data_IF_518228747068
#
_entry.id   IF_518228747068
#
_cell.length_a   1.000
_cell.length_b   1.000
_cell.length_c   1.000
_cell.angle_alpha   90.00
_cell.angle_beta   90.00
_cell.angle_gamma   90.00
#
_symmetry.space_group_name_H-M   'P 1'
#
loop_
_entity.id
_entity.type
_entity.pdbx_description
1 polymer ?
#
# COMPACT_ATOMS: atom_id res chain seq x y z
N UNK A 1 -17.49 -9.51 2.86
CA UNK A 1 -18.39 -9.78 1.93
C UNK A 1 -18.68 -11.45 1.68
N UNK A 2 -18.22 -11.90 0.89
CA UNK A 2 -17.98 -13.06 0.29
C UNK A 2 -17.25 -14.15 1.53
N UNK A 3 -16.64 -13.85 2.12
CA UNK A 3 -15.46 -14.34 3.34
C UNK A 3 -16.89 -14.84 4.51
N UNK A 4 -17.37 -13.73 4.66
CA UNK A 4 -18.33 -13.86 5.94
C UNK A 4 -19.75 -14.65 6.01
N UNK A 5 -19.73 -14.97 4.47
CA UNK A 5 -20.74 -15.86 3.99
C UNK A 5 -20.22 -16.93 4.28
N UNK A 6 -19.13 -17.16 3.63
CA UNK A 6 -18.88 -18.80 3.65
C UNK A 6 -18.39 -19.06 5.24
N UNK A 7 -18.12 -18.39 6.08
CA UNK A 7 -17.41 -18.46 7.94
C UNK A 7 -19.02 -18.62 8.28
N UNK A 8 -19.93 -17.94 8.00
CA UNK A 8 -21.25 -18.29 8.95
C UNK A 8 -21.80 -19.22 8.08
N UNK A 9 -21.81 -19.79 6.39
CA UNK A 9 -22.41 -21.07 6.09
C UNK A 9 -21.68 -22.44 6.90
N UNK A 10 -20.35 -22.06 7.30
CA UNK A 10 -19.08 -23.19 7.74
C UNK A 10 -19.96 -23.27 9.40
N UNK A 11 -20.24 -22.56 9.72
CA UNK A 11 -20.45 -22.45 11.52
C UNK A 11 -21.85 -22.68 11.41
N UNK A 12 -23.33 -22.60 10.55
CA UNK A 12 -24.57 -23.05 10.42
C UNK A 12 -24.23 -24.78 10.19
N UNK A 13 -23.20 -25.73 9.23
CA UNK A 13 -23.74 -26.55 9.32
C UNK A 13 -22.68 -27.40 10.05
N UNK A 14 -21.38 -26.57 10.90
CA UNK A 14 -21.08 -27.82 12.31
C UNK A 14 -22.22 -27.49 13.37
N UNK A 15 -23.08 -26.65 13.15
CA UNK A 15 -24.12 -26.32 14.33
C UNK A 15 -24.74 -27.55 13.71
N UNK A 16 -25.13 -27.73 12.79
CA UNK A 16 -26.04 -28.58 11.89
C UNK A 16 -25.41 -30.18 12.42
N UNK A 17 -24.75 -30.33 12.30
CA UNK A 17 -24.22 -31.75 12.21
C UNK A 17 -24.08 -32.61 13.81
N UNK A 18 -23.65 -31.11 14.25
CA UNK A 18 -23.48 -31.61 16.25
C UNK A 18 -25.11 -31.76 16.94
N UNK A 19 -26.46 -31.08 16.16
CA UNK A 19 -27.43 -30.81 16.51
C UNK A 19 -28.36 -32.36 15.78
N UNK A 20 -27.68 -32.76 14.52
CA UNK A 20 -28.17 -34.33 14.14
C UNK A 20 -27.20 -35.77 14.54
N UNK A 21 -26.27 -35.15 15.34
CA UNK A 21 -25.29 -36.49 15.76
C UNK A 21 -25.74 -36.70 17.47
N UNK A 22 -26.47 -35.36 17.68
CA UNK A 22 -27.03 -35.55 19.48
C UNK A 22 -28.38 -36.56 19.09
N UNK A 23 -29.22 -36.72 18.33
CA UNK A 23 -30.30 -37.07 17.83
C UNK A 23 -30.39 -38.31 17.46
N UNK A 24 -29.11 -38.54 16.84
CA UNK A 24 -29.04 -40.36 15.93
C UNK A 24 -28.25 -40.82 17.18
N UNK A 25 -27.43 -40.73 18.12
CA UNK A 25 -26.55 -41.08 18.63
C UNK A 25 -26.79 -41.29 20.12
N UNK A 26 -27.76 -41.91 20.91
CA UNK A 26 -28.36 -42.13 22.21
C UNK A 26 -26.93 -43.23 22.75
N UNK A 27 -25.91 -43.48 22.24
CA UNK A 27 -25.25 -44.31 23.04
C UNK A 27 -24.56 -43.76 24.17
N UNK A 28 -24.56 -44.39 25.31
CA UNK A 28 -23.83 -43.26 26.48
C UNK A 28 -22.02 -43.65 26.36
N UNK A 29 -21.98 -44.70 25.51
CA UNK A 29 -20.03 -44.90 25.10
C UNK A 29 -19.59 -43.85 23.94
N UNK A 30 -20.64 -42.59 23.77
CA UNK A 30 -20.29 -41.91 22.46
C UNK A 30 -20.11 -40.19 23.33
N UNK A 31 -20.31 -40.35 24.76
CA UNK A 31 -20.10 -39.13 25.75
C UNK A 31 -19.00 -37.90 25.50
N UNK A 32 -17.70 -38.90 25.07
CA UNK A 32 -16.89 -38.07 24.69
C UNK A 32 -16.57 -37.40 23.49
N UNK A 33 -17.49 -37.49 22.60
CA UNK A 33 -17.41 -37.09 20.89
C UNK A 33 -17.52 -35.39 21.31
N UNK A 34 -18.87 -35.07 21.87
CA UNK A 34 -19.56 -34.07 22.30
C UNK A 34 -18.33 -32.96 22.97
N UNK A 35 -17.50 -33.05 23.74
CA UNK A 35 -16.79 -32.37 24.40
C UNK A 35 -15.46 -32.13 22.95
N UNK A 36 -15.13 -33.65 22.78
CA UNK A 36 -14.16 -33.06 21.82
C UNK A 36 -14.55 -32.01 20.27
N UNK A 37 -15.82 -32.32 19.69
CA UNK A 37 -16.27 -31.27 18.52
C UNK A 37 -16.79 -30.36 19.29
N UNK A 38 -17.14 -30.15 20.59
CA UNK A 38 -16.92 -28.65 21.16
C UNK A 38 -15.50 -28.17 20.70
N UNK A 39 -14.56 -28.62 21.57
CA UNK A 39 -12.88 -27.97 21.32
C UNK A 39 -12.89 -27.48 20.00
N UNK A 40 -13.52 -28.34 18.94
CA UNK A 40 -13.18 -28.19 17.64
C UNK A 40 -13.91 -27.19 16.81
N UNK A 41 -15.51 -26.80 16.96
CA UNK A 41 -15.76 -25.69 17.07
C UNK A 41 -15.29 -24.19 17.53
N UNK A 42 -15.16 -24.22 19.07
CA UNK A 42 -14.59 -23.11 19.44
C UNK A 42 -13.00 -22.68 19.02
N UNK A 43 -12.54 -23.68 18.72
CA UNK A 43 -10.79 -23.52 17.92
C UNK A 43 -11.12 -22.82 16.51
N UNK A 44 -12.12 -23.56 15.74
CA UNK A 44 -12.50 -22.85 14.50
C UNK A 44 -13.13 -21.31 14.88
N UNK A 45 -14.00 -20.97 15.28
CA UNK A 45 -14.62 -19.40 15.74
C UNK A 45 -13.65 -18.66 16.59
N UNK A 46 -12.15 -19.40 17.63
CA UNK A 46 -11.02 -18.73 18.17
C UNK A 46 -10.33 -18.37 16.81
N UNK A 47 -9.97 -19.03 15.37
CA UNK A 47 -9.72 -18.94 14.58
C UNK A 47 -10.15 -17.61 13.65
N UNK A 48 -11.71 -17.59 13.46
CA UNK A 48 -11.59 -17.00 13.18
C UNK A 48 -12.59 -15.35 13.41
N UNK A 49 -12.39 -15.07 14.49
CA UNK A 49 -12.03 -14.17 15.17
C UNK A 49 -10.65 -13.65 15.35
N UNK A 50 -9.55 -14.22 15.11
CA UNK A 50 -8.48 -14.09 15.45
C UNK A 50 -7.88 -13.48 13.53
N UNK A 51 -8.49 -14.27 12.97
CA UNK A 51 -8.42 -13.82 11.21
C UNK A 51 -9.03 -12.37 10.91
N UNK A 52 -10.69 -12.37 11.34
CA UNK A 52 -11.04 -11.00 11.27
C UNK A 52 -10.30 -9.94 12.21
N UNK A 53 -9.83 -9.84 13.24
CA UNK A 53 -9.05 -9.00 14.20
C UNK A 53 -8.08 -8.87 13.38
N UNK A 54 -7.24 -9.77 13.05
CA UNK A 54 -5.68 -9.30 11.97
C UNK A 54 -6.07 -8.44 11.25
N UNK A 55 -7.27 -8.72 10.34
CA UNK A 55 -7.52 -7.72 9.02
C UNK A 55 -7.68 -6.64 9.71
N UNK A 56 -8.80 -6.58 10.62
CA UNK A 56 -9.33 -4.98 11.02
C UNK A 56 -7.76 -4.10 11.79
N UNK A 57 -6.98 -5.03 12.52
CA UNK A 57 -5.96 -4.34 12.70
C UNK A 57 -5.15 -3.61 11.65
N UNK A 58 -4.92 -4.35 10.29
CA UNK A 58 -4.09 -4.43 9.25
C UNK A 58 -4.29 -2.94 8.49
N UNK A 59 -5.69 -3.12 8.73
CA UNK A 59 -6.60 -2.12 7.99
C UNK A 59 -6.80 -0.49 8.42
N UNK A 60 -6.30 -0.51 9.80
CA UNK A 60 -6.06 1.11 10.92
C UNK A 60 -4.93 0.87 11.10
N UNK A 61 -3.56 -0.04 10.86
CA UNK A 61 -2.33 0.21 10.66
C UNK A 61 -1.48 0.72 9.39
N UNK A 62 -1.43 1.83 8.85
CA UNK A 62 -0.39 2.61 7.80
C UNK A 62 0.09 1.18 6.99
N UNK A 63 -0.31 0.34 6.68
CA UNK A 63 0.59 -0.59 5.58
C UNK A 63 0.77 -0.17 4.18
N UNK A 64 2.23 -0.25 3.93
CA UNK A 64 2.27 -0.28 2.58
C UNK A 64 1.12 -0.51 1.18
N UNK A 65 1.11 0.10 0.17
CA UNK A 65 1.08 -0.40 -1.06
C UNK A 65 1.70 -2.10 -1.27
N UNK A 66 0.87 -2.97 -2.09
CA UNK A 66 1.58 -4.00 -2.56
C UNK A 66 2.97 -3.41 -3.74
N UNK A 67 4.02 -4.21 -3.49
CA UNK A 67 5.18 -3.41 -4.64
C UNK A 67 4.79 -3.56 -5.66
N UNK A 68 4.27 -4.12 -6.49
CA UNK A 68 3.92 -4.51 -8.22
C UNK A 68 3.28 -2.75 -7.95
N UNK A 69 2.13 -2.58 -7.39
CA UNK A 69 1.76 -0.96 -7.01
C UNK A 69 2.39 0.39 -7.39
N UNK A 70 3.21 -0.19 -5.91
CA UNK A 70 4.68 0.93 -5.80
C UNK A 70 5.91 1.29 -6.86
N UNK A 71 6.09 -0.30 -8.02
CA UNK A 71 6.88 -0.29 -8.81
C UNK A 71 6.29 0.21 -9.99
N UNK A 72 5.14 0.26 -9.83
CA UNK A 72 4.24 0.83 -11.08
C UNK A 72 4.47 2.21 -11.03
N UNK A 73 4.25 2.64 -9.73
CA UNK A 73 4.10 4.21 -9.31
C UNK A 73 5.38 4.86 -9.96
N UNK A 74 6.11 3.90 -9.49
CA UNK A 74 8.02 4.50 -9.91
C UNK A 74 8.25 4.73 -11.32
N UNK A 75 7.60 3.57 -12.08
CA UNK A 75 8.10 3.72 -13.64
C UNK A 75 6.89 4.73 -14.16
N UNK A 76 6.00 5.57 -13.88
CA UNK A 76 5.48 6.39 -14.44
C UNK A 76 5.89 7.51 -14.25
N UNK A 77 6.74 7.58 -12.72
CA UNK A 77 7.37 8.92 -12.74
C UNK A 77 8.67 8.88 -13.40
N UNK A 78 9.15 7.77 -13.53
CA UNK A 78 10.56 7.55 -14.29
C UNK A 78 10.23 7.74 -16.07
N UNK A 79 8.44 7.85 -16.25
CA UNK A 79 8.83 8.13 -17.65
C UNK A 79 8.41 9.12 -17.84
N UNK A 80 8.06 10.51 -16.97
CA UNK A 80 8.57 12.11 -17.59
C UNK A 80 10.17 12.52 -17.40
N UNK A 81 10.60 11.57 -17.98
CA UNK A 81 12.05 12.30 -18.47
C UNK A 81 11.76 13.30 -19.71
N UNK A 82 12.45 14.17 -19.77
CA UNK A 82 13.74 14.43 -19.20
C UNK A 82 13.04 15.96 -17.94
N UNK A 83 11.78 15.94 -17.50
CA UNK A 83 11.40 17.22 -17.17
C UNK A 83 11.41 17.25 -15.52
N UNK A 84 11.64 15.41 -14.98
CA UNK A 84 12.01 15.24 -13.71
C UNK A 84 13.17 14.64 -13.85
N UNK A 85 13.86 15.00 -12.85
CA UNK A 85 15.45 15.16 -12.69
C UNK A 85 15.41 14.23 -11.34
N UNK A 86 14.94 13.99 -10.86
CA UNK A 86 14.62 13.12 -9.41
C UNK A 86 13.46 13.00 -8.95
N UNK A 87 12.99 11.35 -8.11
CA UNK A 87 12.19 11.88 -7.29
C UNK A 87 13.29 11.31 -5.83
N UNK A 88 12.54 10.99 -4.35
CA UNK A 88 12.70 10.93 -3.47
C UNK A 88 11.19 10.83 -2.46
N UNK A 89 10.94 10.38 -1.04
CA UNK A 89 10.25 10.08 -0.31
C UNK A 89 8.95 9.44 -0.17
N UNK A 90 9.12 8.67 -1.93
CA UNK A 90 7.78 7.74 -2.09
C UNK A 90 7.11 7.15 -0.53
N UNK A 91 6.22 7.29 -0.06
CA UNK A 91 5.20 6.95 0.85
C UNK A 91 4.23 6.79 0.14
N UNK A 92 3.64 5.37 0.78
CA UNK A 92 2.51 5.06 0.59
C UNK A 92 1.45 4.19 1.51
N UNK A 93 0.45 4.21 2.11
CA UNK A 93 -0.15 3.44 2.65
C UNK A 93 -1.62 3.25 2.53
N UNK A 94 -2.43 2.34 3.04
CA UNK A 94 -3.60 1.76 2.02
C UNK A 94 -4.21 2.23 3.52
N UNK A 95 -4.82 2.77 3.61
CA UNK A 95 -6.56 2.84 4.79
C UNK A 95 -8.00 2.08 4.19
N UNK A 96 -8.22 1.14 4.63
CA UNK A 96 -9.41 0.37 3.90
C UNK A 96 -9.38 0.54 2.38
N UNK A 97 -10.45 1.00 1.72
CA UNK A 97 -10.21 0.95 0.43
C UNK A 97 -9.47 1.90 0.12
N UNK A 98 -8.99 3.12 0.51
CA UNK A 98 -8.34 4.20 -0.10
C UNK A 98 -7.07 4.29 -0.05
N UNK A 99 -5.87 4.32 -1.11
CA UNK A 99 -4.59 4.61 -0.86
C UNK A 99 -4.29 6.01 -0.89
N UNK A 100 -3.41 6.37 0.10
CA UNK A 100 -2.45 7.75 0.05
C UNK A 100 -1.48 7.04 -0.34
N UNK A 101 -1.21 8.33 -1.24
CA UNK A 101 0.96 8.01 -2.21
C UNK A 101 0.58 9.59 -1.98
N UNK A 102 2.07 9.33 -1.22
CA UNK A 102 2.68 10.76 -1.08
C UNK A 102 4.35 10.71 -1.95
N UNK A 103 4.81 11.77 -2.56
CA UNK A 103 6.17 11.60 -2.94
C UNK A 103 6.92 13.23 -3.51
N UNK A 104 8.19 13.33 -3.61
CA UNK A 104 8.70 14.63 -4.02
C UNK A 104 9.49 13.99 -5.35
N UNK A 105 8.74 15.22 -6.07
CA UNK A 105 9.96 15.67 -7.36
C UNK A 105 11.05 16.38 -7.56
N UNK A 106 12.19 16.27 -8.11
CA UNK A 106 12.87 17.32 -8.65
C UNK A 106 13.22 17.84 -9.93
N UNK A 107 12.92 19.27 -10.10
CA UNK A 107 13.10 19.69 -11.27
C UNK A 107 14.07 20.91 -11.60
N UNK A 108 13.88 21.49 -12.87
CA UNK A 108 14.80 22.33 -13.28
C UNK A 108 14.39 23.65 -12.37
N UNK A 109 15.54 23.98 -11.50
CA UNK A 109 14.87 25.13 -10.59
C UNK A 109 14.47 26.59 -11.20
N UNK A 110 14.51 26.73 -12.84
CA UNK A 110 14.50 27.62 -13.41
C UNK A 110 12.43 27.35 -14.15
N UNK A 111 12.17 26.31 -14.07
CA UNK A 111 11.26 25.91 -14.50
C UNK A 111 9.66 26.74 -14.05
N UNK A 112 8.64 26.85 -14.67
CA UNK A 112 8.21 28.19 -14.13
C UNK A 112 6.82 27.29 -13.42
N UNK A 113 6.13 28.01 -11.90
CA UNK A 113 5.64 27.19 -11.23
C UNK A 113 4.12 26.42 -12.62
N UNK A 114 3.45 27.35 -13.16
CA UNK A 114 2.65 26.87 -14.58
C UNK A 114 2.76 25.21 -15.28
N UNK A 115 4.04 25.28 -15.91
CA UNK A 115 5.00 24.26 -16.22
C UNK A 115 5.04 23.17 -14.95
N UNK A 116 5.66 23.11 -13.90
CA UNK A 116 5.68 21.89 -12.84
C UNK A 116 4.24 21.59 -12.25
N UNK A 117 3.00 22.58 -12.29
CA UNK A 117 1.83 22.37 -12.00
C UNK A 117 1.15 21.05 -12.95
N UNK A 118 1.05 21.61 -14.76
CA UNK A 118 0.93 20.59 -15.31
C UNK A 118 1.78 19.05 -15.05
N UNK A 119 2.91 19.24 -14.98
CA UNK A 119 3.76 17.55 -14.48
C UNK A 119 2.72 17.05 -13.46
N UNK A 120 2.84 17.88 -12.28
CA UNK A 120 1.73 16.90 -11.20
C UNK A 120 0.49 16.72 -11.42
N UNK A 121 0.22 17.35 -12.20
CA UNK A 121 -1.42 17.39 -12.89
C UNK A 121 -1.54 16.07 -13.40
N UNK A 122 -0.28 15.62 -14.64
CA UNK A 122 -0.56 14.58 -15.42
C UNK A 122 0.00 13.34 -14.56
N UNK A 123 0.84 13.15 -13.74
CA UNK A 123 1.18 12.37 -12.34
C UNK A 123 -0.04 11.69 -12.15
N UNK A 124 -0.45 12.88 -11.29
CA UNK A 124 -1.64 12.57 -10.74
C UNK A 124 -2.54 11.80 -11.58
N UNK A 125 -3.40 12.39 -12.33
CA UNK A 125 -4.29 11.80 -13.70
C UNK A 125 -3.75 9.99 -13.62
N UNK A 126 -2.42 9.97 -14.22
CA UNK A 126 -2.31 8.52 -14.55
C UNK A 126 -1.95 7.94 -13.23
N UNK A 127 -1.50 8.05 -11.91
CA UNK A 127 -1.74 7.24 -11.05
C UNK A 127 -3.33 6.80 -10.62
N UNK A 128 -4.16 7.92 -10.31
CA UNK A 128 -5.37 7.74 -9.60
C UNK A 128 -6.35 7.09 -11.10
N UNK A 129 -6.01 6.91 -12.33
CA UNK A 129 -7.10 6.39 -13.21
C UNK A 129 -6.56 5.01 -13.21
N UNK A 130 -5.61 4.19 -12.76
CA UNK A 130 -5.24 2.91 -12.72
C UNK A 130 -5.31 2.96 -11.26
N UNK A 131 -5.40 3.70 -10.23
CA UNK A 131 -5.35 3.23 -8.42
C UNK A 131 -6.77 3.85 -8.65
N UNK A 132 -7.59 3.09 -8.61
CA UNK A 132 -9.02 3.59 -8.01
C UNK A 132 -8.83 3.93 -6.60
N UNK A 133 -9.67 5.25 -6.38
CA UNK A 133 -9.98 5.41 -3.91
C UNK A 133 -8.58 5.79 -4.18
N UNK A 134 -7.58 6.41 -4.75
CA UNK A 134 -6.20 6.80 -4.65
C UNK A 134 -6.14 8.57 -3.70
N UNK A 135 -5.55 9.27 -3.09
CA UNK A 135 -5.26 10.38 -2.87
C UNK A 135 -3.41 10.37 -3.28
N UNK A 136 -3.40 11.40 -4.54
CA UNK A 136 -1.83 12.00 -4.44
C UNK A 136 -1.61 12.95 -4.49
N UNK A 137 -0.24 13.16 -3.38
CA UNK A 137 0.10 14.27 -2.72
C UNK A 137 1.64 14.48 -3.71
N UNK A 138 1.97 15.52 -4.47
CA UNK A 138 3.06 15.82 -4.69
C UNK A 138 3.70 16.63 -4.63
N UNK A 139 4.84 16.68 -3.90
CA UNK A 139 5.90 18.07 -3.48
C UNK A 139 6.92 18.16 -4.52
N UNK A 140 7.18 19.41 -5.25
CA UNK A 140 7.88 19.92 -6.24
C UNK A 140 9.02 20.58 -5.64
N UNK A 141 10.12 19.61 -5.70
CA UNK A 141 11.12 20.61 -5.29
C UNK A 141 13.06 21.14 -6.38
N UNK A 142 12.92 22.05 -6.23
CA UNK A 142 14.35 22.27 -7.33
C UNK A 142 15.61 21.51 -7.26
N UNK A 143 16.09 21.40 -8.08
CA UNK A 143 17.35 20.45 -8.28
C UNK A 143 18.56 21.67 -8.20
N UNK A 144 19.04 21.58 -6.95
CA UNK A 144 19.80 22.53 -6.68
C UNK A 144 21.75 21.84 -6.50
N UNK A 145 21.15 20.94 -6.99
CA UNK A 145 22.68 19.91 -7.36
C UNK A 145 23.20 19.67 -5.57
N UNK A 146 22.65 19.77 -4.98
CA UNK A 146 22.74 19.28 -3.24
C UNK A 146 22.45 17.60 -3.15
N UNK A 147 23.32 17.02 -3.82
CA UNK A 147 22.85 15.51 -3.69
C UNK A 147 22.89 15.05 -2.29
N UNK A 148 22.57 14.82 -1.58
CA UNK A 148 22.26 13.69 -0.82
C UNK A 148 22.35 12.47 -0.80
N UNK A 149 21.98 11.14 0.23
CA UNK A 149 22.01 10.22 -0.15
C UNK A 149 21.09 9.59 -0.97
N UNK A 150 19.58 10.72 0.53
CA UNK A 150 18.46 9.71 -0.35
C UNK A 150 17.98 10.47 -1.66
N UNK A 151 18.85 11.51 -2.38
CA UNK A 151 18.30 11.96 -3.68
C UNK A 151 19.28 11.73 -4.08
N UNK A 152 20.37 11.29 -4.17
CA UNK A 152 20.91 10.14 -4.96
C UNK A 152 20.25 8.88 -5.36
N UNK A 153 19.48 8.32 -4.30
CA UNK A 153 18.78 6.66 -4.72
C UNK A 153 17.66 6.80 -5.70
N UNK A 154 17.04 8.01 -5.74
CA UNK A 154 16.20 8.42 -6.73
C UNK A 154 16.50 9.44 -7.81
N UNK A 155 17.51 9.57 -8.04
CA UNK A 155 18.01 10.83 -9.28
C UNK A 155 18.13 10.25 -11.02
N UNK A 156 17.50 10.97 -11.39
CA UNK A 156 17.12 10.56 -12.79
C UNK A 156 18.51 10.73 -13.90
N UNK A 157 18.80 12.36 -13.74
CA UNK A 157 20.03 12.61 -13.98
C UNK A 157 20.85 11.99 -14.42
N UNK A 158 21.89 11.64 -15.21
CA UNK A 158 23.30 11.27 -15.84
C UNK A 158 24.32 11.77 -15.26
N UNK A 159 25.18 11.34 -15.10
CA UNK A 159 25.84 11.75 -13.70
C UNK A 159 27.15 13.02 -14.25
N UNK A 160 27.01 13.08 -15.69
CA UNK A 160 27.53 14.30 -16.31
C UNK A 160 26.52 15.45 -16.16
N UNK A 161 25.38 15.78 -15.86
CA UNK A 161 24.01 16.64 -15.77
C UNK A 161 24.35 16.81 -14.27
N UNK A 162 24.62 15.97 -13.56
CA UNK A 162 24.49 16.13 -12.35
C UNK A 162 25.80 17.05 -11.31
N UNK A 163 26.95 16.26 -12.34
CA UNK A 163 28.35 17.29 -12.18
C UNK A 163 28.26 18.40 -11.91
N UNK A 164 27.88 18.61 -13.49
CA UNK A 164 27.24 19.84 -13.77
C UNK A 164 26.68 21.22 -12.53
N UNK A 165 25.61 20.58 -12.58
CA UNK A 165 24.32 21.05 -11.37
C UNK A 165 25.20 21.45 -10.49
N UNK A 166 26.07 20.19 -9.67
CA UNK A 166 26.49 20.73 -8.40
C UNK A 166 27.67 21.84 -8.35
N UNK A 167 28.50 22.05 -9.52
CA UNK A 167 29.42 22.94 -9.74
C UNK A 167 29.13 24.40 -9.74
N UNK A 168 27.93 24.74 -10.02
CA UNK A 168 27.16 26.15 -10.24
C UNK A 168 26.60 26.35 -8.79
N UNK A 169 26.41 25.66 -7.88
CA UNK A 169 26.29 25.92 -6.47
C UNK A 169 27.03 26.61 -5.78
N UNK A 170 28.19 25.88 -6.04
CA UNK A 170 29.10 26.36 -5.01
C UNK A 170 29.89 27.75 -5.41
N UNK A 171 29.13 28.23 -6.26
CA UNK A 171 29.34 30.09 -6.97
C UNK A 171 28.49 31.41 -6.17
N UNK A 172 27.64 30.74 -5.37
CA UNK A 172 26.57 31.14 -4.78
C UNK A 172 26.50 31.85 -3.54
N UNK A 173 27.50 31.08 -2.48
CA UNK A 173 27.98 31.58 -1.45
C UNK A 173 28.74 33.08 -1.68
N UNK A 174 28.04 34.15 -2.05
CA UNK A 174 28.92 35.79 -1.64
C UNK A 174 27.50 36.44 -1.57
#
# INVERSE_FOLDING_TARGET
LRTDVFTSAGVMVSLGIIWVSHFFFEDPRIHWLDPVAAIFVAVFILKAAYDLTAQALGDLMDVKLPLDEEDWIRSVIVGHRPEIHGYHQLRTRKAGNFRFIEFHIKVDPRMTVETSHGITRDLKFQIMEKISNSTVTIHIEPCDGNCTEVCLSGCLLPEDQRKRLSMVDTGRDH
#
